data_IF_688081931475
#
_entry.id   IF_688081931475
#
_cell.length_a   1.000
_cell.length_b   1.000
_cell.length_c   1.000
_cell.angle_alpha   90.00
_cell.angle_beta   90.00
_cell.angle_gamma   90.00
#
_symmetry.space_group_name_H-M   'P 1'
#
loop_
_entity.id
_entity.type
_entity.pdbx_description
1 polymer ?
#
# COMPACT_ATOMS: atom_id res chain seq x y z
N UNK A 1 -9.24 -40.55 -4.70
CA UNK A 1 -8.08 -40.07 -5.67
C UNK A 1 -7.89 -38.98 -5.24
N UNK A 2 -6.63 -38.56 -4.68
CA UNK A 2 -6.58 -37.29 -4.18
C UNK A 2 -5.42 -36.66 -5.74
N UNK A 3 -6.02 -35.28 -6.22
CA UNK A 3 -5.29 -34.43 -6.69
C UNK A 3 -5.37 -32.83 -6.27
N UNK A 4 -4.25 -32.51 -7.19
CA UNK A 4 -3.62 -31.68 -6.89
C UNK A 4 -4.25 -30.37 -7.59
N UNK A 5 -4.91 -29.67 -6.80
CA UNK A 5 -5.55 -28.38 -7.40
C UNK A 5 -4.85 -27.00 -7.74
N UNK A 6 -5.21 -26.14 -8.43
CA UNK A 6 -5.00 -24.80 -8.71
C UNK A 6 -6.08 -23.93 -8.50
N UNK A 7 -5.89 -22.58 -8.14
CA UNK A 7 -6.61 -21.19 -7.92
C UNK A 7 -6.21 -20.79 -8.13
N UNK A 8 -6.96 -19.65 -8.94
CA UNK A 8 -6.45 -18.28 -9.15
C UNK A 8 -6.77 -17.22 -8.79
N UNK A 9 -6.11 -16.96 -7.90
CA UNK A 9 -6.44 -15.93 -6.72
C UNK A 9 -6.06 -14.27 -7.13
N UNK A 10 -6.76 -13.21 -6.30
CA UNK A 10 -6.45 -12.17 -6.56
C UNK A 10 -5.10 -11.38 -6.49
N UNK A 11 -4.38 -11.92 -5.60
CA UNK A 11 -3.25 -11.39 -4.89
C UNK A 11 -1.79 -11.29 -6.16
N UNK A 12 -1.63 -10.40 -5.80
CA UNK A 12 -0.47 -9.55 -6.68
C UNK A 12 0.67 -9.48 -5.84
N UNK A 13 0.50 -8.63 -4.85
CA UNK A 13 1.53 -8.18 -3.72
C UNK A 13 1.67 -9.25 -2.58
N UNK A 14 3.10 -9.96 -2.76
CA UNK A 14 3.87 -10.26 -1.44
C UNK A 14 3.70 -10.30 -0.20
N UNK A 15 3.97 -8.57 0.04
CA UNK A 15 3.73 -8.05 1.11
C UNK A 15 2.32 -8.00 1.89
N UNK A 16 1.20 -7.98 1.39
CA UNK A 16 0.33 -7.46 1.11
C UNK A 16 -1.10 -9.06 1.44
N UNK A 17 -0.39 -9.99 0.89
CA UNK A 17 -0.62 -11.29 0.64
C UNK A 17 -0.33 -12.06 2.32
N UNK A 18 1.16 -11.53 2.69
CA UNK A 18 1.60 -11.98 3.84
C UNK A 18 0.88 -11.58 5.09
N UNK A 19 1.06 -9.96 5.30
CA UNK A 19 0.21 -9.23 6.53
C UNK A 19 -1.15 -9.61 6.05
N UNK A 20 -2.13 -10.07 4.98
CA UNK A 20 -3.13 -10.92 5.45
C UNK A 20 -3.62 -12.09 6.11
N UNK A 21 -2.25 -13.12 5.94
CA UNK A 21 -2.47 -14.17 6.35
C UNK A 21 -1.98 -13.71 8.04
N UNK A 22 -1.20 -13.04 8.31
CA UNK A 22 -0.93 -12.93 9.84
C UNK A 22 -1.99 -12.30 10.43
N UNK A 23 -3.30 -11.02 9.81
CA UNK A 23 -4.40 -10.68 9.96
C UNK A 23 -5.40 -11.82 10.48
N UNK A 24 -5.10 -12.71 9.64
CA UNK A 24 -6.08 -14.13 9.67
C UNK A 24 -6.14 -15.03 10.34
N UNK A 25 -4.86 -15.49 11.17
CA UNK A 25 -4.07 -16.07 11.90
C UNK A 25 -3.64 -17.31 11.39
N UNK A 26 -3.20 -16.98 10.24
CA UNK A 26 -2.64 -18.45 9.60
C UNK A 26 -0.73 -18.09 9.29
N UNK A 27 -0.04 -19.31 9.93
CA UNK A 27 1.00 -19.53 10.09
C UNK A 27 1.65 -19.75 8.55
N UNK A 28 2.78 -19.43 8.03
CA UNK A 28 3.45 -19.29 7.06
C UNK A 28 4.65 -19.80 7.25
N UNK A 29 5.75 -20.44 6.03
CA UNK A 29 6.65 -20.73 5.34
C UNK A 29 7.08 -20.32 4.29
N UNK A 30 8.30 -19.48 4.07
CA UNK A 30 8.64 -19.15 2.61
C UNK A 30 9.74 -19.91 2.13
N UNK A 31 9.51 -21.21 1.33
CA UNK A 31 10.81 -21.60 1.07
C UNK A 31 10.92 -22.01 -0.95
N UNK A 32 11.84 -21.68 -1.33
CA UNK A 32 11.60 -21.81 -2.74
C UNK A 32 10.45 -21.22 -3.85
N UNK A 33 10.70 -20.13 -3.53
CA UNK A 33 10.15 -18.77 -4.13
C UNK A 33 8.26 -19.35 -3.48
N UNK A 34 8.06 -20.01 -2.55
CA UNK A 34 6.50 -20.62 -2.57
C UNK A 34 6.53 -20.01 -0.85
N UNK A 35 4.80 -19.35 -0.89
CA UNK A 35 4.64 -19.32 1.03
C UNK A 35 3.63 -21.20 0.83
N UNK A 36 3.93 -21.40 1.78
CA UNK A 36 3.53 -22.19 2.44
C UNK A 36 2.83 -22.07 3.66
N UNK A 37 1.41 -23.07 3.81
CA UNK A 37 0.43 -22.48 5.00
C UNK A 37 0.09 -24.04 5.34
N UNK A 38 0.98 -24.38 6.25
CA UNK A 38 1.13 -25.09 7.25
C UNK A 38 -0.09 -25.97 8.08
N UNK A 39 -0.84 -25.13 8.17
CA UNK A 39 -2.55 -25.03 8.87
C UNK A 39 -2.96 -26.01 8.03
N UNK A 40 -3.23 -25.72 6.56
CA UNK A 40 -3.81 -26.17 5.51
C UNK A 40 -3.27 -27.55 4.75
N UNK A 41 -2.50 -28.01 5.56
CA UNK A 41 -2.05 -29.16 4.97
C UNK A 41 -2.55 -30.64 4.99
N UNK A 42 -2.97 -30.90 3.82
CA UNK A 42 -3.73 -32.56 4.29
C UNK A 42 -2.90 -33.77 3.62
N UNK A 43 -2.77 -34.45 2.58
CA UNK A 43 -1.62 -35.15 1.77
C UNK A 43 -0.92 -34.47 0.64
N UNK A 44 -1.23 -33.16 0.63
CA UNK A 44 -0.07 -32.73 0.14
C UNK A 44 0.28 -31.06 0.49
N UNK A 45 1.13 -30.23 0.57
CA UNK A 45 1.41 -28.99 1.09
C UNK A 45 0.22 -28.29 0.05
N UNK A 46 -0.01 -27.20 0.75
CA UNK A 46 -0.90 -25.70 0.46
C UNK A 46 0.30 -24.70 0.50
N UNK A 47 0.00 -24.74 -0.77
CA UNK A 47 0.97 -22.94 -0.52
C UNK A 47 0.66 -22.18 -1.67
N UNK A 48 0.70 -20.95 -1.94
CA UNK A 48 0.80 -20.02 -3.26
C UNK A 48 2.21 -20.40 -3.20
N UNK A 49 1.89 -19.74 -4.89
CA UNK A 49 3.13 -19.57 -6.04
C UNK A 49 2.83 -18.32 -7.04
N UNK A 50 3.91 -17.49 -7.19
CA UNK A 50 3.77 -16.44 -7.94
C UNK A 50 3.64 -16.93 -9.63
N UNK A 51 2.58 -17.13 -10.00
CA UNK A 51 2.76 -17.25 -11.56
C UNK A 51 2.24 -15.79 -12.28
N UNK A 52 2.46 -15.61 -13.50
CA UNK A 52 2.02 -14.77 -14.48
C UNK A 52 0.79 -13.46 -13.71
N UNK A 53 2.02 -13.05 -13.15
CA UNK A 53 1.82 -11.46 -12.34
C UNK A 53 0.99 -12.14 -10.79
N UNK A 54 0.49 -13.03 -10.73
CA UNK A 54 -0.44 -12.87 -9.63
C UNK A 54 -0.09 -14.60 -8.24
N UNK A 55 -0.19 -14.70 -7.68
CA UNK A 55 -0.34 -16.18 -6.91
C UNK A 55 -1.47 -16.92 -6.91
N UNK A 56 -1.29 -18.41 -7.20
CA UNK A 56 -1.83 -19.54 -7.53
C UNK A 56 -2.16 -20.03 -6.38
N UNK A 57 -3.10 -20.71 -5.57
CA UNK A 57 -3.15 -21.44 -4.48
C UNK A 57 -2.79 -23.20 -5.00
N UNK A 58 -2.16 -23.71 -4.54
CA UNK A 58 -1.63 -24.80 -4.73
C UNK A 58 -2.37 -25.80 -3.91
N UNK A 59 -3.47 -26.79 -3.77
CA UNK A 59 -3.68 -27.55 -2.42
C UNK A 59 -4.15 -28.88 -3.07
N UNK A 60 -4.70 -29.67 -1.91
CA UNK A 60 -5.06 -30.91 -2.09
C UNK A 60 -6.81 -31.02 -2.49
N UNK A 61 -6.90 -31.59 -3.45
CA UNK A 61 -8.35 -31.66 -3.64
C UNK A 61 -9.56 -32.39 -2.18
N UNK A 62 -8.97 -32.93 -1.16
CA UNK A 62 -9.07 -33.13 -0.15
C UNK A 62 -9.82 -32.15 0.95
N UNK A 63 -9.35 -30.88 0.74
CA UNK A 63 -9.24 -30.12 1.53
C UNK A 63 -10.17 -28.98 1.43
N UNK A 64 -11.35 -29.54 2.39
CA UNK A 64 -12.89 -28.32 2.03
C UNK A 64 -12.89 -27.11 3.06
N UNK A 65 -11.76 -26.91 3.57
CA UNK A 65 -11.37 -25.59 4.13
C UNK A 65 -10.87 -24.60 3.72
N UNK A 66 -10.29 -24.71 2.19
CA UNK A 66 -10.46 -23.90 1.30
C UNK A 66 -10.81 -22.88 0.50
N UNK A 67 -11.95 -23.17 0.23
CA UNK A 67 -12.86 -22.16 -0.20
C UNK A 67 -13.43 -20.71 1.47
N UNK A 68 -13.21 -21.36 2.39
CA UNK A 68 -13.33 -20.52 3.40
C UNK A 68 -12.22 -19.76 3.50
N UNK A 69 -10.80 -20.46 4.04
CA UNK A 69 -9.93 -19.99 4.22
C UNK A 69 -9.58 -18.70 2.78
N UNK A 70 -10.21 -19.05 1.29
CA UNK A 70 -9.66 -17.84 0.60
C UNK A 70 -10.45 -16.92 0.81
N UNK A 71 -11.74 -16.90 0.71
CA UNK A 71 -12.68 -15.93 1.25
C UNK A 71 -12.39 -15.15 2.37
N UNK A 72 -11.70 -15.65 3.21
CA UNK A 72 -11.33 -15.08 4.93
C UNK A 72 -9.74 -13.95 4.43
N UNK A 73 -9.34 -14.81 3.77
CA UNK A 73 -8.19 -13.95 3.31
C UNK A 73 -8.00 -12.70 2.38
N UNK A 74 -8.64 -13.16 1.28
CA UNK A 74 -9.40 -12.19 0.32
C UNK A 74 -9.69 -10.73 1.18
N UNK A 75 -10.76 -11.29 1.51
CA UNK A 75 -10.87 -9.64 2.44
C UNK A 75 -10.18 -9.32 3.25
N UNK A 76 -9.30 -10.10 4.08
CA UNK A 76 -8.52 -9.26 4.78
C UNK A 76 -7.42 -8.53 3.79
N UNK A 77 -7.07 -8.98 2.41
CA UNK A 77 -6.19 -8.75 1.61
C UNK A 77 -6.45 -7.28 1.01
N UNK A 78 -7.87 -6.82 0.64
CA UNK A 78 -8.33 -6.33 0.17
C UNK A 78 -8.49 -4.82 0.99
N UNK A 79 -9.03 -5.32 2.52
CA UNK A 79 -8.36 -3.94 3.89
C UNK A 79 -7.30 -3.81 3.69
N UNK A 80 -5.79 -4.72 3.78
CA UNK A 80 -4.85 -4.02 3.94
C UNK A 80 -4.08 -3.30 2.57
N UNK A 81 -4.60 -3.93 1.64
CA UNK A 81 -4.56 -2.76 0.90
C UNK A 81 -5.10 -1.49 0.51
N UNK A 82 -6.29 -1.40 0.87
CA UNK A 82 -6.99 0.10 0.75
C UNK A 82 -6.26 0.92 1.79
N UNK A 83 -5.69 0.18 3.05
CA UNK A 83 -5.08 0.99 3.75
C UNK A 83 -3.43 1.67 3.59
N UNK A 84 -2.94 0.53 2.87
CA UNK A 84 -1.52 0.69 2.28
C UNK A 84 -1.57 2.05 1.17
N UNK A 85 -3.03 2.02 0.35
CA UNK A 85 -3.15 2.42 -0.82
C UNK A 85 -3.44 4.24 0.35
N UNK A 86 -4.24 4.23 1.31
CA UNK A 86 -4.21 5.69 2.14
C UNK A 86 -3.40 6.15 2.58
N UNK A 87 -2.48 5.52 3.24
CA UNK A 87 -0.73 5.76 3.61
C UNK A 87 -0.13 6.53 2.97
N UNK A 88 -0.37 5.54 1.69
CA UNK A 88 0.85 6.18 -0.01
C UNK A 88 -0.08 7.54 -0.06
N UNK A 89 -1.47 7.90 -0.35
CA UNK A 89 -1.62 9.04 -0.94
C UNK A 89 -1.67 10.40 0.01
N UNK A 90 -2.15 10.03 1.84
CA UNK A 90 -1.53 10.64 2.87
C UNK A 90 0.15 11.52 2.75
N UNK A 91 1.01 10.40 2.35
CA UNK A 91 2.70 10.76 2.38
C UNK A 91 2.89 11.62 1.29
N UNK A 92 2.39 11.10 0.24
CA UNK A 92 1.96 12.57 -1.14
C UNK A 92 1.64 13.69 -0.70
N UNK A 93 0.68 13.94 -0.04
CA UNK A 93 0.06 15.11 0.43
C UNK A 93 0.92 15.84 1.20
N UNK A 94 1.70 15.32 2.44
CA UNK A 94 2.35 15.86 3.20
C UNK A 94 3.37 16.10 2.51
N UNK A 95 3.90 15.49 1.74
CA UNK A 95 5.14 16.03 0.71
C UNK A 95 5.06 17.22 -0.04
N UNK A 96 3.73 17.05 -0.62
CA UNK A 96 3.43 18.14 -1.16
C UNK A 96 2.94 19.53 -0.56
N UNK A 97 2.50 19.53 0.32
CA UNK A 97 2.50 20.65 1.73
C UNK A 97 4.06 20.95 1.90
N UNK A 98 4.65 20.29 2.75
CA UNK A 98 5.95 20.85 2.88
C UNK A 98 6.81 21.12 1.67
N UNK A 99 6.77 20.59 0.48
CA UNK A 99 7.50 21.51 -0.77
C UNK A 99 6.63 22.66 -0.96
N UNK A 100 4.95 22.92 -1.26
CA UNK A 100 4.64 24.15 -1.03
C UNK A 100 5.67 25.21 0.53
N UNK A 101 5.21 25.08 1.57
CA UNK A 101 5.67 25.28 2.74
C UNK A 101 7.40 25.97 2.51
N UNK A 102 8.27 25.35 2.18
CA UNK A 102 9.51 25.39 1.78
C UNK A 102 9.80 25.98 0.50
N UNK A 103 8.93 25.95 -0.11
CA UNK A 103 9.28 27.18 -1.72
C UNK A 103 8.56 28.81 -1.07
N UNK A 104 7.33 28.40 -0.43
CA UNK A 104 6.89 30.07 0.27
C UNK A 104 7.35 30.71 1.18
N UNK A 105 8.65 29.57 2.10
CA UNK A 105 9.22 30.09 2.71
C UNK A 105 10.72 31.17 2.07
N UNK A 106 11.04 30.08 1.49
CA UNK A 106 12.16 30.42 0.47
C UNK A 106 11.79 31.90 0.00
N UNK A 107 11.07 32.37 -0.70
CA UNK A 107 10.52 33.45 -1.52
C UNK A 107 10.33 34.39 -0.52
N UNK A 108 10.15 34.17 0.67
CA UNK A 108 9.41 35.16 1.74
C UNK A 108 10.66 35.66 1.96
N UNK A 109 12.12 34.75 2.43
CA UNK A 109 13.27 35.27 2.75
C UNK A 109 13.94 35.80 1.79
N UNK A 110 13.98 35.51 0.27
CA UNK A 110 14.80 36.40 -0.39
C UNK A 110 13.67 37.66 -1.03
N UNK A 111 12.42 38.00 -0.55
CA UNK A 111 11.55 38.77 -0.59
C UNK A 111 12.80 40.09 0.60
N UNK A 112 12.70 39.48 2.23
CA UNK A 112 12.52 40.28 3.00
C UNK A 112 14.17 40.65 2.76
N UNK A 113 15.34 39.96 2.23
CA UNK A 113 16.61 40.38 2.04
C UNK A 113 16.67 41.06 1.10
N UNK A 114 15.72 41.57 -0.21
CA UNK A 114 15.59 42.54 -0.71
C UNK A 114 15.46 43.89 -0.23
N UNK A 115 14.68 43.80 1.10
CA UNK A 115 13.76 45.05 1.33
C UNK A 115 12.42 45.15 0.97
N UNK A 116 11.67 43.88 0.78
CA UNK A 116 10.49 43.66 0.64
C UNK A 116 9.37 43.08 1.53
N UNK A 117 8.25 44.12 1.94
CA UNK A 117 7.54 43.66 2.93
C UNK A 117 6.73 42.63 2.22
N UNK A 118 6.34 41.43 2.39
CA UNK A 118 5.14 40.31 2.06
C UNK A 118 4.06 40.09 2.08
N UNK A 119 3.19 40.73 1.93
CA UNK A 119 1.83 39.92 1.89
C UNK A 119 0.82 38.83 1.48
N UNK A 120 0.57 38.35 2.25
CA UNK A 120 -0.02 36.91 2.16
C UNK A 120 -1.46 36.86 1.68
N UNK A 121 -2.09 36.69 0.70
CA UNK A 121 -3.41 37.06 0.43
C UNK A 121 -4.08 34.91 -0.16
N UNK A 122 -4.68 34.57 0.56
CA UNK A 122 -5.59 33.31 -0.04
C UNK A 122 -6.78 33.50 -1.30
N UNK A 123 -6.64 33.51 -2.45
CA UNK A 123 -7.44 34.13 -3.00
C UNK A 123 -8.01 32.12 -3.71
N UNK A 124 -9.42 31.92 -3.80
CA UNK A 124 -9.57 30.29 -3.96
C UNK A 124 -8.41 29.40 -3.43
N UNK A 125 -8.19 28.90 -4.59
CA UNK A 125 -7.32 27.68 -4.35
C UNK A 125 -5.54 28.06 -4.81
N UNK A 126 -5.21 29.35 -4.64
CA UNK A 126 -4.11 29.77 -4.83
C UNK A 126 -3.10 30.54 -3.79
N UNK A 127 -2.20 30.63 -3.31
CA UNK A 127 -1.71 31.38 -2.32
C UNK A 127 -0.86 32.49 -3.22
N UNK A 128 -1.60 33.60 -3.26
CA UNK A 128 -0.57 34.87 -3.18
C UNK A 128 0.03 35.55 -3.02
N UNK A 129 1.88 35.87 -3.42
CA UNK A 129 2.37 36.46 -2.50
C UNK A 129 2.55 38.19 -3.35
N UNK A 130 2.20 38.88 -2.44
CA UNK A 130 2.11 40.73 -2.77
C UNK A 130 3.99 41.24 -2.28
N UNK A 131 4.37 41.41 -2.89
CA UNK A 131 5.83 42.09 -2.72
C UNK A 131 5.48 43.87 -2.29
N UNK A 132 5.86 44.18 -1.67
CA UNK A 132 5.40 45.71 -1.65
C UNK A 132 6.98 46.52 -1.36
N UNK A 133 7.49 47.66 -1.93
CA UNK A 133 8.68 48.16 -1.53
C UNK A 133 8.66 49.73 -1.18
N UNK A 134 8.99 50.34 -0.56
CA UNK A 134 8.61 51.66 -0.49
C UNK A 134 10.50 51.96 -1.03
N UNK A 135 9.53 53.43 -2.10
CA UNK A 135 10.89 53.66 -2.56
C UNK A 135 10.61 55.07 -1.98
N UNK A 136 12.08 55.56 -1.65
CA UNK A 136 12.29 57.00 -1.04
C UNK A 136 13.06 57.84 -1.92
#
# INVERSE_FOLDING_TARGET
MSCLVKTTTPFISQEILLEALEKCGYNYEIKNDKIYIPSLHKYRNTYFKFVNGKYILNYDSYNTEISYFLTKVEKSYNNVYEIKLKEEAERLERERLAYIESQKKAIMEKAKAKGYRVMETKKDNKIQLTLVREVR
#
